data_IF_872921678312
#
_entry.id   IF_872921678312
#
_cell.length_a   1.000
_cell.length_b   1.000
_cell.length_c   1.000
_cell.angle_alpha   90.00
_cell.angle_beta   90.00
_cell.angle_gamma   90.00
#
_symmetry.space_group_name_H-M   'P 1'
#
loop_
_entity.id
_entity.type
_entity.pdbx_description
1 polymer ?
#
# COMPACT_ATOMS: atom_id res chain seq x y z
N UNK A 1 37.17 -40.50 -11.76
CA UNK A 1 35.55 -40.11 -12.15
C UNK A 1 34.73 -39.66 -10.08
N UNK A 2 35.61 -39.77 -9.23
CA UNK A 2 35.28 -38.94 -7.66
C UNK A 2 35.26 -37.68 -8.07
N UNK A 3 36.04 -37.10 -8.68
CA UNK A 3 36.30 -35.62 -8.56
C UNK A 3 35.18 -35.01 -9.56
N UNK A 4 34.96 -35.77 -10.65
CA UNK A 4 33.90 -35.33 -12.08
C UNK A 4 32.59 -35.60 -10.79
N UNK A 5 32.13 -36.28 -10.01
CA UNK A 5 31.19 -36.47 -9.21
C UNK A 5 30.94 -35.22 -8.06
N UNK A 6 32.32 -34.43 -7.78
CA UNK A 6 32.13 -33.83 -6.93
C UNK A 6 31.70 -32.21 -7.34
N UNK A 7 32.23 -32.16 -8.88
CA UNK A 7 32.06 -31.13 -9.41
C UNK A 7 30.37 -30.42 -9.71
N UNK A 8 29.50 -31.58 -9.12
CA UNK A 8 28.52 -31.61 -9.57
C UNK A 8 27.73 -30.96 -8.33
N UNK A 9 28.74 -30.82 -7.04
CA UNK A 9 27.65 -30.02 -5.96
C UNK A 9 28.07 -28.12 -6.25
N UNK A 10 28.96 -27.78 -6.75
CA UNK A 10 28.91 -26.72 -7.26
C UNK A 10 28.16 -26.24 -8.64
N UNK A 11 27.36 -27.30 -9.66
CA UNK A 11 26.40 -26.92 -10.42
C UNK A 11 25.15 -26.85 -9.91
N UNK A 12 24.93 -27.76 -9.25
CA UNK A 12 23.73 -27.90 -8.18
C UNK A 12 23.61 -26.53 -7.53
N UNK A 13 24.66 -26.41 -6.35
CA UNK A 13 24.68 -24.96 -5.52
C UNK A 13 24.40 -24.37 -6.55
N UNK A 14 25.15 -24.12 -7.32
CA UNK A 14 24.82 -22.68 -7.92
C UNK A 14 23.33 -22.39 -8.60
N UNK A 15 23.06 -23.42 -9.33
CA UNK A 15 22.06 -23.82 -10.09
C UNK A 15 20.71 -23.87 -9.14
N UNK A 16 20.39 -24.08 -8.22
CA UNK A 16 19.76 -24.45 -6.95
C UNK A 16 19.28 -22.70 -6.75
N UNK A 17 20.84 -21.93 -6.39
CA UNK A 17 20.66 -20.58 -5.84
C UNK A 17 19.69 -19.78 -6.85
N UNK A 18 20.27 -19.91 -8.24
CA UNK A 18 19.88 -18.85 -9.02
C UNK A 18 18.31 -19.25 -9.66
N UNK A 19 17.84 -20.39 -9.35
CA UNK A 19 16.18 -20.81 -9.67
C UNK A 19 15.47 -20.45 -8.76
N UNK A 20 16.23 -20.15 -7.22
CA UNK A 20 15.40 -18.81 -6.47
C UNK A 20 14.96 -17.35 -6.42
N UNK A 21 16.17 -17.51 -7.35
CA UNK A 21 15.86 -16.01 -7.70
C UNK A 21 14.95 -15.24 -8.72
N UNK A 22 15.25 -16.53 -10.19
CA UNK A 22 14.04 -16.52 -11.24
C UNK A 22 12.75 -16.62 -10.85
N UNK A 23 12.71 -17.72 -8.97
CA UNK A 23 11.49 -18.00 -8.94
C UNK A 23 10.72 -16.43 -8.37
N UNK A 24 11.73 -15.90 -7.43
CA UNK A 24 11.30 -14.83 -6.78
C UNK A 24 10.57 -13.64 -8.09
N UNK A 25 11.50 -13.13 -8.83
CA UNK A 25 11.37 -12.57 -9.83
C UNK A 25 10.00 -13.06 -10.92
N UNK A 26 9.52 -14.27 -10.70
CA UNK A 26 7.96 -14.74 -11.35
C UNK A 26 6.80 -14.26 -10.56
N UNK A 27 7.65 -14.92 -9.35
CA UNK A 27 6.30 -14.75 -8.43
C UNK A 27 5.72 -13.11 -8.02
N UNK A 28 6.90 -12.02 -8.23
CA UNK A 28 6.62 -10.96 -8.23
C UNK A 28 6.09 -9.58 -9.17
N UNK A 29 6.70 -10.39 -10.70
CA UNK A 29 6.13 -10.25 -11.94
C UNK A 29 5.26 -10.75 -12.87
N UNK A 30 5.44 -11.71 -12.33
CA UNK A 30 3.87 -12.50 -13.20
C UNK A 30 2.29 -12.07 -13.61
N UNK A 31 2.31 -11.70 -15.09
CA UNK A 31 0.90 -10.63 -15.07
C UNK A 31 -0.26 -11.62 -15.17
N UNK A 32 -0.51 -12.93 -15.42
CA UNK A 32 -1.41 -13.48 -15.93
C UNK A 32 -1.52 -14.59 -14.77
N UNK A 33 -3.15 -14.01 -14.51
CA UNK A 33 -3.87 -15.96 -13.54
C UNK A 33 -3.51 -16.94 -14.40
N UNK A 34 -2.84 -17.82 -13.79
CA UNK A 34 -2.68 -18.65 -14.21
C UNK A 34 -3.50 -20.18 -13.58
N UNK A 35 -4.22 -21.30 -14.09
CA UNK A 35 -4.90 -22.35 -13.47
C UNK A 35 -3.91 -23.20 -13.44
N UNK A 36 -3.85 -24.18 -11.90
CA UNK A 36 -3.10 -25.89 -11.74
C UNK A 36 -4.26 -26.55 -11.83
N UNK A 37 -4.40 -27.35 -12.33
CA UNK A 37 -5.31 -28.39 -12.21
C UNK A 37 -6.83 -27.56 -12.19
N UNK A 38 -7.03 -27.09 -12.83
CA UNK A 38 -8.66 -25.65 -13.07
C UNK A 38 -8.60 -25.07 -11.76
N UNK A 39 -7.61 -24.92 -10.60
CA UNK A 39 -7.80 -24.39 -9.76
C UNK A 39 -6.85 -22.68 -9.88
N UNK A 40 -7.42 -21.85 -9.64
CA UNK A 40 -6.78 -20.42 -9.62
C UNK A 40 -5.48 -20.33 -8.68
N UNK A 41 -4.46 -20.66 -9.27
CA UNK A 41 -3.27 -20.48 -8.43
C UNK A 41 -3.12 -18.83 -7.59
N UNK A 42 -3.40 -19.22 -6.08
CA UNK A 42 -2.89 -17.94 -5.60
C UNK A 42 -2.03 -17.38 -5.76
N UNK A 43 -0.42 -18.06 -6.26
CA UNK A 43 0.82 -17.00 -6.68
C UNK A 43 0.61 -16.01 -7.73
N UNK A 44 -0.53 -15.95 -8.58
CA UNK A 44 -0.43 -15.53 -9.79
C UNK A 44 -1.99 -14.78 -9.61
N UNK A 45 -2.28 -13.90 -10.61
CA UNK A 45 -0.88 -12.93 -11.03
C UNK A 45 0.00 -12.81 -9.74
N UNK A 46 1.37 -11.74 -10.52
CA UNK A 46 2.41 -11.98 -9.22
C UNK A 46 1.65 -11.00 -8.51
N UNK A 47 2.51 -10.85 -7.06
CA UNK A 47 2.39 -10.04 -6.17
C UNK A 47 2.56 -8.63 -6.36
N UNK A 48 3.50 -7.88 -6.99
CA UNK A 48 3.37 -6.66 -7.72
C UNK A 48 2.46 -6.22 -7.99
N UNK A 49 1.78 -7.12 -9.51
CA UNK A 49 0.80 -6.51 -10.08
C UNK A 49 -0.37 -6.39 -9.30
N UNK A 50 -0.60 -7.39 -8.50
CA UNK A 50 -2.20 -7.68 -7.28
C UNK A 50 -1.83 -6.26 -6.87
N UNK A 51 -0.67 -5.74 -5.91
CA UNK A 51 -0.35 -4.99 -5.16
C UNK A 51 -1.03 -3.38 -5.63
N UNK A 52 -0.59 -3.39 -7.19
CA UNK A 52 -0.23 -2.07 -7.82
C UNK A 52 -2.10 -1.93 -8.32
N UNK A 53 -2.50 -2.51 -8.98
CA UNK A 53 -3.63 -2.77 -8.99
C UNK A 53 -4.99 -2.44 -7.88
N UNK A 54 -4.53 -3.35 -7.08
CA UNK A 54 -5.65 -3.04 -5.43
C UNK A 54 -5.15 -1.44 -5.03
N UNK A 55 -3.88 -1.09 -4.97
CA UNK A 55 -3.91 0.16 -4.61
C UNK A 55 -4.60 1.64 -5.66
N UNK A 56 -4.32 1.04 -6.94
CA UNK A 56 -4.97 1.76 -7.76
C UNK A 56 -6.30 1.93 -7.76
N UNK A 57 -7.08 0.78 -7.68
CA UNK A 57 -8.53 0.48 -7.74
C UNK A 57 -8.84 1.17 -6.04
N UNK A 58 -8.28 0.88 -5.11
CA UNK A 58 -8.74 1.74 -3.69
C UNK A 58 -8.57 3.30 -3.74
N UNK A 59 -7.62 3.38 -4.54
CA UNK A 59 -7.43 5.01 -4.51
C UNK A 59 -9.02 5.23 -5.26
N UNK A 60 -8.89 4.81 -5.95
CA UNK A 60 -10.36 5.19 -6.84
C UNK A 60 -11.66 5.34 -6.30
N UNK A 61 -11.83 4.17 -5.74
CA UNK A 61 -12.78 3.49 -4.58
C UNK A 61 -13.17 5.19 -3.58
N UNK A 62 -11.92 5.09 -2.93
CA UNK A 62 -11.48 5.74 -1.94
C UNK A 62 -12.26 7.17 -2.06
N UNK A 63 -11.84 7.84 -3.41
CA UNK A 63 -11.98 8.78 -3.92
C UNK A 63 -13.42 8.91 -4.87
N UNK A 64 -14.45 8.06 -4.95
CA UNK A 64 -15.70 7.86 -5.30
C UNK A 64 -16.22 8.11 -4.31
N UNK A 65 -16.18 6.95 -3.28
CA UNK A 65 -16.93 7.04 -1.67
C UNK A 65 -17.04 8.27 -1.17
N UNK A 66 -15.61 9.54 -1.83
CA UNK A 66 -15.84 10.26 -0.76
C UNK A 66 -16.66 11.36 -1.31
N UNK A 67 -16.70 11.51 -2.53
CA UNK A 67 -17.27 12.30 -3.31
C UNK A 67 -18.76 11.92 -3.17
N UNK A 68 -19.16 11.03 -3.14
CA UNK A 68 -20.89 10.53 -3.19
C UNK A 68 -21.13 11.05 -1.39
N UNK A 69 -19.98 10.49 -0.40
CA UNK A 69 -20.26 11.45 0.70
C UNK A 69 -20.33 12.77 0.58
N UNK A 70 -19.51 13.09 -0.10
CA UNK A 70 -20.11 14.78 0.22
C UNK A 70 -21.06 15.33 -0.49
N UNK A 71 -21.51 14.30 -1.85
CA UNK A 71 -22.59 14.86 -2.59
C UNK A 71 -24.53 14.46 -1.51
N UNK A 72 -24.15 13.64 -0.19
CA UNK A 72 -25.34 13.77 -0.25
C UNK A 72 -25.13 14.57 1.78
N UNK A 73 -25.47 15.85 1.89
CA UNK A 73 -25.34 16.31 3.05
C UNK A 73 -25.98 15.89 3.94
N UNK A 74 -27.77 14.90 3.64
CA UNK A 74 -28.45 14.42 4.53
C UNK A 74 -28.22 13.24 5.25
N UNK A 75 -26.74 12.64 4.64
CA UNK A 75 -26.42 11.20 5.20
C UNK A 75 -26.05 11.53 6.39
N UNK A 76 -26.61 10.47 7.58
CA UNK A 76 -25.81 10.71 9.25
C UNK A 76 -24.98 9.54 9.20
N UNK A 77 -24.29 8.89 8.16
CA UNK A 77 -23.83 7.61 8.24
C UNK A 77 -22.39 8.02 7.25
N UNK A 78 -21.24 7.39 7.27
CA UNK A 78 -20.12 7.10 6.57
C UNK A 78 -19.04 8.23 7.63
N UNK A 79 -17.85 8.28 6.84
CA UNK A 79 -16.67 8.68 7.69
C UNK A 79 -16.52 10.35 7.02
N UNK A 80 -17.42 10.80 6.54
CA UNK A 80 -17.17 12.35 6.42
C UNK A 80 -18.27 12.82 7.98
N UNK A 81 -19.58 11.90 8.10
CA UNK A 81 -20.46 12.41 9.32
C UNK A 81 -19.46 12.12 10.90
N UNK A 82 -18.56 10.99 10.37
CA UNK A 82 -18.05 10.33 11.55
C UNK A 82 -16.85 11.85 11.74
N UNK A 83 -16.43 12.21 10.92
CA UNK A 83 -15.23 13.20 10.97
C UNK A 83 -15.79 14.56 11.42
N UNK A 84 -16.85 14.84 10.75
CA UNK A 84 -17.85 16.31 11.20
C UNK A 84 -17.55 16.25 13.02
N UNK A 85 -18.28 15.07 13.44
CA UNK A 85 -18.79 14.86 14.64
C UNK A 85 -17.56 14.54 15.32
N UNK A 86 -16.68 14.09 15.59
CA UNK A 86 -15.56 14.23 15.77
C UNK A 86 -14.80 15.49 15.96
N UNK A 87 -14.70 16.66 14.83
CA UNK A 87 -14.56 17.74 14.64
C UNK A 87 -15.05 18.71 15.91
N UNK A 88 -16.53 18.21 15.87
CA UNK A 88 -17.48 18.66 16.83
C UNK A 88 -17.60 18.81 18.13
N UNK A 89 -16.93 17.37 18.68
CA UNK A 89 -16.48 16.88 19.90
C UNK A 89 -15.30 17.66 20.24
N UNK A 90 -14.49 17.55 19.31
CA UNK A 90 -12.72 18.09 19.72
C UNK A 90 -12.76 19.34 20.35
N UNK A 91 -13.90 20.17 19.63
CA UNK A 91 -13.91 21.66 19.40
C UNK A 91 -14.85 21.68 20.99
N UNK A 92 -16.06 20.88 21.52
CA UNK A 92 -16.48 21.16 22.55
C UNK A 92 -15.60 20.52 23.64
N UNK A 93 -14.64 19.89 23.94
CA UNK A 93 -13.97 19.68 24.74
C UNK A 93 -12.25 20.83 24.90
N UNK A 94 -12.28 21.22 23.69
CA UNK A 94 -11.22 22.59 23.91
C UNK A 94 -12.07 24.13 24.48
N UNK A 95 -12.90 23.60 23.99
CA UNK A 95 -14.66 24.94 24.80
C UNK A 95 -14.26 24.92 26.67
N UNK A 96 -14.00 24.09 26.77
CA UNK A 96 -14.12 23.51 28.71
C UNK A 96 -13.89 24.70 29.16
N UNK A 97 -12.79 25.62 28.78
CA UNK A 97 -12.30 26.82 29.34
C UNK A 97 -13.47 27.40 29.94
N UNK A 98 -14.42 27.40 29.11
CA UNK A 98 -15.68 28.65 29.46
C UNK A 98 -16.20 28.00 30.63
N UNK A 99 -16.33 27.34 31.31
CA UNK A 99 -16.93 26.39 32.51
C UNK A 99 -16.17 27.36 33.94
N UNK A 100 -15.09 27.27 33.32
CA UNK A 100 -13.99 27.96 34.85
C UNK A 100 -14.78 30.21 34.49
N UNK A 101 -15.57 30.23 33.90
CA UNK A 101 -16.15 31.50 34.15
C UNK A 101 -17.07 31.68 35.24
N UNK A 102 -16.88 32.88 36.08
CA UNK A 102 -17.24 32.87 37.26
C UNK A 102 -18.65 33.28 37.27
N UNK A 103 -18.73 34.24 36.46
CA UNK A 103 -20.29 35.31 36.02
C UNK A 103 -21.28 34.59 35.55
N UNK A 104 -20.99 33.48 34.64
CA UNK A 104 -22.06 32.33 33.60
C UNK A 104 -22.73 31.66 34.10
N UNK A 105 -24.06 31.93 34.03
CA UNK A 105 -24.74 30.49 34.21
C UNK A 105 -24.30 29.17 33.64
N UNK A 106 -24.48 28.04 34.58
CA UNK A 106 -24.33 26.79 33.42
C UNK A 106 -25.04 26.73 32.17
N UNK A 107 -26.17 27.06 31.95
CA UNK A 107 -27.10 26.81 31.04
C UNK A 107 -26.34 28.30 29.88
N UNK A 108 -25.94 29.30 29.82
CA UNK A 108 -24.87 29.63 29.01
C UNK A 108 -24.04 29.31 28.88
N UNK A 109 -23.29 28.71 29.51
CA UNK A 109 -21.94 27.96 29.09
C UNK A 109 -21.85 27.08 28.44
N UNK A 110 -22.96 26.42 28.54
CA UNK A 110 -23.42 25.06 27.43
C UNK A 110 -24.13 25.19 26.37
N UNK A 111 -24.32 26.82 26.23
CA UNK A 111 -25.28 27.23 25.05
C UNK A 111 -23.93 27.75 23.92
N UNK A 112 -23.20 28.57 24.67
CA UNK A 112 -21.86 29.19 23.78
C UNK A 112 -21.12 27.53 23.33
N UNK A 113 -20.82 26.82 23.98
CA UNK A 113 -19.81 25.85 23.95
C UNK A 113 -21.28 24.97 22.80
N UNK A 114 -21.89 24.83 22.72
CA UNK A 114 -22.70 24.38 21.82
C UNK A 114 -22.74 25.40 20.36
N UNK A 115 -23.06 26.33 20.51
CA UNK A 115 -22.74 27.37 19.37
C UNK A 115 -21.55 27.27 19.02
N UNK A 116 -20.44 27.47 19.54
CA UNK A 116 -19.08 27.21 19.10
C UNK A 116 -19.29 25.79 18.47
N UNK A 117 -19.11 25.09 18.60
CA UNK A 117 -18.42 23.52 18.54
C UNK A 117 -19.71 23.01 17.02
N UNK A 118 -20.80 24.02 17.48
CA UNK A 118 -22.06 23.58 16.05
C UNK A 118 -21.15 24.95 14.60
N UNK A 119 -21.07 25.54 15.07
CA UNK A 119 -20.46 26.61 13.80
C UNK A 119 -19.19 26.35 13.20
N UNK A 120 -18.40 25.61 14.45
CA UNK A 120 -16.98 25.05 13.68
C UNK A 120 -17.62 23.63 12.93
N UNK A 121 -18.39 22.43 13.18
CA UNK A 121 -18.92 21.55 12.35
C UNK A 121 -19.77 22.20 11.25
N UNK A 122 -20.30 23.41 11.06
CA UNK A 122 -21.05 23.54 9.81
C UNK A 122 -20.11 24.16 8.60
N UNK A 123 -18.82 25.28 9.41
CA UNK A 123 -17.53 25.57 8.59
C UNK A 123 -17.20 24.21 8.18
N UNK A 124 -16.56 23.34 9.07
CA UNK A 124 -16.01 21.89 8.76
C UNK A 124 -16.73 21.26 7.30
N UNK A 125 -17.98 20.78 7.69
CA UNK A 125 -18.73 20.57 6.16
C UNK A 125 -18.88 21.24 5.81
N UNK A 126 -18.68 22.52 5.26
CA UNK A 126 -18.88 23.21 4.20
C UNK A 126 -17.52 23.29 3.44
N UNK A 127 -16.82 22.99 4.06
CA UNK A 127 -14.66 22.62 3.78
C UNK A 127 -14.82 21.47 2.81
N UNK A 128 -15.30 20.59 3.97
CA UNK A 128 -15.41 18.78 3.32
C UNK A 128 -16.00 18.42 2.49
N UNK A 129 -17.77 18.98 1.92
CA UNK A 129 -18.24 18.90 1.41
C UNK A 129 -18.73 19.64 0.20
N UNK A 130 -18.37 20.89 -0.17
CA UNK A 130 -18.28 21.62 -1.32
C UNK A 130 -16.58 21.89 -1.43
N UNK A 131 -16.00 22.16 -1.35
CA UNK A 131 -15.05 23.33 -1.56
C UNK A 131 -13.95 22.19 -1.42
N UNK A 132 -13.52 20.58 -0.81
CA UNK A 132 -12.66 20.06 -1.04
C UNK A 132 -12.97 19.31 -2.31
N UNK A 133 -14.54 18.86 -2.81
CA UNK A 133 -14.96 18.02 -3.37
C UNK A 133 -14.75 18.84 -5.14
N UNK A 134 -14.99 20.43 -4.93
CA UNK A 134 -14.48 21.35 -5.98
C UNK A 134 -13.10 21.51 -6.47
N UNK A 135 -12.52 21.39 -5.72
CA UNK A 135 -10.78 21.01 -5.79
C UNK A 135 -10.16 20.07 -5.98
N UNK A 136 -10.66 18.57 -6.06
CA UNK A 136 -10.58 17.71 -6.61
C UNK A 136 -10.76 17.31 -7.93
N UNK A 137 -12.10 18.12 -8.51
CA UNK A 137 -12.67 18.40 -9.67
C UNK A 137 -11.61 19.26 -10.47
N UNK A 138 -11.65 20.27 -9.52
CA UNK A 138 -10.66 21.13 -10.71
C UNK A 138 -9.30 20.86 -10.65
N UNK A 139 -8.36 20.21 -10.21
CA UNK A 139 -7.40 19.44 -9.75
C UNK A 139 -7.55 18.13 -10.95
N UNK A 140 -8.88 17.86 -11.45
CA UNK A 140 -8.91 16.64 -12.00
C UNK A 140 -8.08 15.64 -11.27
N UNK A 141 -8.24 15.00 -10.10
CA UNK A 141 -7.51 14.35 -8.94
C UNK A 141 -8.20 12.55 -9.90
N UNK A 142 -8.94 12.23 -10.60
CA UNK A 142 -9.36 11.44 -10.80
C UNK A 142 -8.40 11.07 -11.93
N UNK A 143 -8.85 11.67 -13.05
CA UNK A 143 -7.69 11.57 -14.50
C UNK A 143 -6.47 11.48 -14.05
N UNK A 144 -5.19 12.34 -13.04
CA UNK A 144 -4.14 11.73 -12.16
C UNK A 144 -3.67 10.99 -11.66
N UNK A 145 -4.51 10.14 -11.16
CA UNK A 145 -4.75 8.56 -10.64
C UNK A 145 -4.81 7.38 -11.85
N UNK A 146 -5.03 8.25 -13.17
CA UNK A 146 -5.07 7.02 -13.86
C UNK A 146 -3.88 7.81 -15.15
N UNK A 147 -3.40 8.44 -15.01
CA UNK A 147 -2.02 9.18 -15.32
C UNK A 147 -1.22 8.29 -14.29
N UNK A 148 -1.58 8.26 -13.02
CA UNK A 148 -0.03 7.63 -12.25
C UNK A 148 -0.12 6.01 -12.68
N UNK A 149 -1.47 5.09 -12.91
CA UNK A 149 -1.49 4.08 -12.79
C UNK A 149 -1.09 3.80 -14.67
N UNK A 150 -1.02 4.80 -14.94
CA UNK A 150 -0.66 4.23 -16.69
C UNK A 150 1.41 4.60 -16.22
N UNK A 151 1.93 5.53 -15.78
CA UNK A 151 3.10 6.16 -15.28
C UNK A 151 4.08 4.90 -14.68
N UNK A 152 2.89 4.59 -13.29
CA UNK A 152 3.85 3.45 -12.74
C UNK A 152 2.78 2.22 -12.91
N UNK A 153 3.20 2.05 -14.67
CA UNK A 153 3.04 0.23 -15.33
C UNK A 153 4.14 -0.84 -14.54
N UNK A 154 3.79 -1.91 -14.84
CA UNK A 154 4.49 -2.89 -14.62
C UNK A 154 6.03 -2.97 -14.74
N UNK A 155 6.37 -2.32 -16.40
CA UNK A 155 7.38 -1.94 -17.01
C UNK A 155 8.35 -1.30 -16.06
N UNK A 156 7.84 -0.15 -15.78
CA UNK A 156 8.62 0.65 -14.68
C UNK A 156 9.00 -0.01 -13.57
N UNK A 157 8.26 -0.68 -12.66
CA UNK A 157 8.49 -1.72 -11.58
C UNK A 157 9.41 -2.44 -12.04
N UNK A 158 9.60 -3.52 -13.26
CA UNK A 158 10.63 -4.09 -13.41
C UNK A 158 11.41 -3.61 -13.77
N UNK A 159 11.55 -2.58 -14.64
CA UNK A 159 13.03 -1.88 -14.93
C UNK A 159 14.00 -1.47 -13.59
N UNK A 160 13.23 -0.85 -12.80
CA UNK A 160 13.95 -0.34 -11.34
C UNK A 160 14.12 -1.82 -10.61
N UNK A 161 12.69 -2.66 -9.86
CA UNK A 161 13.59 -3.88 -9.45
C UNK A 161 15.06 -4.65 -10.59
N UNK A 162 15.38 -5.04 -11.73
CA UNK A 162 15.73 -5.53 -12.33
C UNK A 162 17.45 -4.45 -12.06
N UNK A 163 17.52 -3.39 -12.69
CA UNK A 163 18.11 -2.75 -12.28
C UNK A 163 19.16 -2.45 -10.69
N UNK A 164 18.54 -2.93 -9.36
CA UNK A 164 18.30 -2.56 -7.97
C UNK A 164 18.71 -4.01 -7.26
N UNK A 165 17.77 -4.64 -7.79
CA UNK A 165 17.45 -5.84 -7.10
C UNK A 165 18.03 -7.15 -7.62
N UNK A 166 17.14 -7.35 -8.98
CA UNK A 166 17.63 -8.96 -9.70
C UNK A 166 18.77 -9.20 -9.73
N UNK A 167 19.29 -8.15 -10.51
CA UNK A 167 20.61 -8.40 -11.57
C UNK A 167 22.16 -8.48 -10.06
N UNK A 168 21.88 -7.35 -9.10
CA UNK A 168 23.27 -7.61 -7.73
C UNK A 168 22.65 -9.05 -6.94
N UNK A 169 21.16 -9.01 -6.73
CA UNK A 169 20.62 -10.08 -5.65
C UNK A 169 21.74 -11.70 -6.83
N UNK A 170 21.26 -11.75 -8.07
CA UNK A 170 21.90 -12.88 -8.99
C UNK A 170 23.31 -12.84 -8.58
N UNK A 171 24.15 -11.67 -8.69
CA UNK A 171 25.63 -11.61 -8.56
C UNK A 171 26.13 -12.65 -7.01
N UNK A 172 25.31 -12.24 -5.86
CA UNK A 172 25.40 -11.71 -4.71
C UNK A 172 25.23 -13.89 -4.49
N UNK A 173 24.03 -14.12 -4.47
CA UNK A 173 23.38 -15.45 -4.84
C UNK A 173 24.52 -16.45 -5.57
N UNK A 174 25.09 -16.09 -6.36
CA UNK A 174 25.89 -16.96 -7.91
C UNK A 174 26.94 -17.03 -6.69
N UNK A 175 27.54 -16.08 -6.25
CA UNK A 175 28.85 -16.02 -5.45
C UNK A 175 29.15 -17.18 -3.77
N UNK A 176 27.67 -16.51 -3.08
CA UNK A 176 27.92 -17.33 -2.08
C UNK A 176 27.28 -18.84 -2.49
N UNK A 177 26.27 -19.40 -3.30
CA UNK A 177 26.06 -20.96 -3.36
C UNK A 177 27.71 -21.30 -4.53
N UNK A 178 28.04 -20.80 -5.25
CA UNK A 178 29.63 -21.18 -5.54
C UNK A 178 30.47 -21.66 -4.19
N UNK A 179 30.84 -20.56 -3.13
CA UNK A 179 31.35 -20.77 -2.43
C UNK A 179 30.99 -21.65 -1.51
N UNK A 180 29.68 -22.13 -1.26
CA UNK A 180 29.10 -23.56 -0.36
C UNK A 180 29.06 -24.39 -1.50
N UNK A 181 29.29 -24.42 -2.92
CA UNK A 181 30.02 -25.74 -3.77
C UNK A 181 30.91 -26.17 -3.36
N UNK A 182 31.66 -24.94 -3.31
CA UNK A 182 33.62 -25.52 -3.06
C UNK A 182 33.60 -26.32 -1.80
N UNK A 183 33.14 -25.36 -0.98
CA UNK A 183 33.09 -26.14 0.54
C UNK A 183 32.52 -27.81 0.28
N UNK A 184 31.58 -27.46 -0.06
CA UNK A 184 30.43 -29.44 -0.22
C UNK A 184 31.62 -30.17 -1.03
N UNK A 185 31.66 -29.77 -2.10
CA UNK A 185 32.97 -30.62 -2.93
C UNK A 185 34.11 -30.72 -1.79
N UNK A 186 34.92 -30.25 -1.06
CA UNK A 186 35.80 -30.41 -0.59
C UNK A 186 35.73 -31.51 0.53
N UNK A 187 34.43 -30.91 1.50
CA UNK A 187 34.02 -31.71 2.45
C UNK A 187 33.87 -33.74 1.52
N UNK A 188 32.97 -33.41 0.53
CA UNK A 188 32.74 -34.61 -0.35
C UNK A 188 34.03 -35.42 -0.73
N UNK A 189 35.17 -34.70 -0.92
CA UNK A 189 36.67 -35.30 -1.38
C UNK A 189 37.12 -35.69 -0.16
N UNK A 190 36.76 -35.38 1.28
CA UNK A 190 37.93 -35.58 2.26
C UNK A 190 36.36 -36.79 3.20
N UNK A 191 35.51 -37.33 2.83
CA UNK A 191 34.49 -38.58 3.64
C UNK A 191 35.00 -39.39 2.59
N UNK A 192 35.16 -39.84 1.03
CA UNK A 192 35.35 -40.62 0.13
C UNK A 192 36.59 -41.15 -0.52
#
# INVERSE_FOLDING_TARGET
MLFLKSLLFIVLNVGVGLLLVYFAKWFLFNSTQRKIFGVRNPLTPGFVVRKRDWVFNKARDLLHDYLEQAGNPQANTGYLYNLEEQIQQKVWEQTSFVDDWPLLPGGLKESIRNTVSNAVRGIASKILRKTVPHLLEHWRIEHRIDEYDEQFNLEFFYKYFRQYLYVPLLKIVAGINLVFGILNMILFLILA
#
